data_IF_260174957168
#
_entry.id   IF_260174957168
#
_cell.length_a   1.000
_cell.length_b   1.000
_cell.length_c   1.000
_cell.angle_alpha   90.00
_cell.angle_beta   90.00
_cell.angle_gamma   90.00
#
_symmetry.space_group_name_H-M   'P 1'
#
loop_
_entity.id
_entity.type
_entity.pdbx_description
1 polymer ?
#
# COMPACT_ATOMS: atom_id res chain seq x y z
N UNK A 1 8.90 -1.40 15.07
CA UNK A 1 7.45 -1.21 15.37
C UNK A 1 6.61 -0.14 16.40
N UNK A 2 6.67 -1.38 17.70
CA UNK A 2 6.35 -0.50 18.73
C UNK A 2 7.04 1.01 18.98
N UNK A 3 8.24 0.55 19.29
CA UNK A 3 9.01 1.96 19.79
C UNK A 3 8.72 2.99 18.88
N UNK A 4 8.02 3.45 17.80
CA UNK A 4 8.31 4.49 17.34
C UNK A 4 6.58 4.64 17.05
N UNK A 5 6.06 3.53 16.52
CA UNK A 5 4.80 4.02 16.27
C UNK A 5 3.66 3.40 17.41
N UNK A 6 3.65 2.98 18.39
CA UNK A 6 2.65 2.30 19.69
C UNK A 6 1.68 3.52 19.47
N UNK A 7 2.31 4.77 19.32
CA UNK A 7 0.92 5.78 19.88
C UNK A 7 -0.22 6.25 18.52
N UNK A 8 0.01 5.27 17.37
CA UNK A 8 -0.84 5.04 16.33
C UNK A 8 -1.49 3.53 16.06
N UNK A 9 -0.79 2.67 17.06
CA UNK A 9 -1.49 1.46 16.92
C UNK A 9 -2.14 0.94 18.22
N UNK A 10 -3.78 0.47 18.12
CA UNK A 10 -4.78 0.06 19.40
C UNK A 10 -4.92 -1.29 19.02
N UNK A 11 -5.47 -2.08 19.56
CA UNK A 11 -5.04 -1.58 20.77
C UNK A 11 -3.33 -2.48 20.35
N UNK A 12 -2.69 -1.57 21.48
CA UNK A 12 -1.21 -1.78 21.85
C UNK A 12 -0.79 -2.97 23.18
N UNK A 13 0.21 -4.03 22.66
CA UNK A 13 0.11 -4.74 23.88
C UNK A 13 1.86 -4.63 23.77
N UNK A 14 2.68 -4.11 23.80
CA UNK A 14 4.34 -3.63 23.56
C UNK A 14 4.11 -2.73 24.57
N UNK A 15 5.99 -2.60 24.86
CA UNK A 15 6.23 -1.91 26.32
C UNK A 15 6.87 -0.91 26.15
N UNK A 16 6.93 -0.15 24.64
CA UNK A 16 7.32 1.27 24.07
C UNK A 16 6.39 2.32 25.05
N UNK A 17 5.64 2.16 25.63
CA UNK A 17 4.48 3.10 25.77
C UNK A 17 3.25 2.80 25.58
N UNK A 18 2.07 3.75 26.15
CA UNK A 18 1.14 3.64 26.10
C UNK A 18 0.08 3.55 24.14
N UNK A 19 -0.97 2.87 23.69
CA UNK A 19 -1.06 2.76 22.63
C UNK A 19 -1.83 3.67 22.53
N UNK A 20 -2.99 3.64 21.27
CA UNK A 20 -3.44 4.74 20.98
C UNK A 20 -5.12 4.43 21.40
N UNK A 21 -6.05 5.55 21.08
CA UNK A 21 -6.85 4.82 21.69
C UNK A 21 -7.89 4.40 20.87
N UNK A 22 -7.35 4.91 19.55
CA UNK A 22 -8.16 3.92 18.12
C UNK A 22 -7.19 3.54 17.48
N UNK A 23 -7.07 2.17 16.32
CA UNK A 23 -6.17 2.18 15.89
C UNK A 23 -6.26 3.29 14.39
N UNK A 24 -4.61 3.45 14.17
CA UNK A 24 -4.26 4.49 13.21
C UNK A 24 -3.43 3.69 12.56
N UNK A 25 -2.87 2.42 12.32
CA UNK A 25 -2.29 1.74 12.10
C UNK A 25 -2.61 0.64 11.47
N UNK A 26 -2.34 0.72 9.94
CA UNK A 26 -2.81 -0.25 9.48
C UNK A 26 -2.14 -1.14 8.21
N UNK A 27 -1.00 -1.78 8.18
CA UNK A 27 0.13 -2.70 7.65
C UNK A 27 -0.68 -3.19 7.14
N UNK A 28 0.00 -4.04 5.71
CA UNK A 28 0.09 -5.04 4.52
C UNK A 28 1.02 -5.92 5.02
N UNK A 29 0.82 -7.77 5.06
CA UNK A 29 1.96 -8.63 5.41
C UNK A 29 2.91 -7.95 4.00
N UNK A 30 4.32 -8.17 4.07
CA UNK A 30 4.96 -8.72 3.17
C UNK A 30 5.65 -10.09 2.86
N UNK A 31 6.79 -10.25 2.40
CA UNK A 31 7.91 -11.19 2.32
C UNK A 31 8.45 -11.18 3.61
N UNK A 32 9.25 -10.34 4.30
CA UNK A 32 9.33 -10.73 5.36
C UNK A 32 8.77 -11.29 6.47
N UNK A 33 7.80 -10.75 6.48
CA UNK A 33 6.34 -11.05 7.67
C UNK A 33 6.19 -12.79 7.33
N UNK A 34 5.89 -13.04 6.27
CA UNK A 34 5.76 -14.95 5.72
C UNK A 34 7.20 -15.38 6.07
N UNK A 35 8.19 -14.68 5.67
CA UNK A 35 9.46 -15.49 6.26
C UNK A 35 9.86 -16.00 7.77
N UNK A 36 9.08 -15.05 8.30
CA UNK A 36 9.12 -14.91 9.82
C UNK A 36 8.38 -15.95 10.48
N UNK A 37 8.54 -17.39 10.82
CA UNK A 37 7.55 -17.83 11.04
C UNK A 37 6.12 -17.96 10.39
N UNK A 38 6.39 -17.93 9.10
CA UNK A 38 4.70 -17.81 9.03
C UNK A 38 4.02 -16.63 8.99
N UNK A 39 4.17 -15.32 9.12
CA UNK A 39 3.26 -13.96 9.57
C UNK A 39 2.93 -14.09 10.52
N UNK A 40 3.42 -15.32 11.36
CA UNK A 40 2.52 -15.52 12.96
C UNK A 40 3.00 -14.45 14.17
N UNK A 41 4.20 -13.78 13.79
CA UNK A 41 4.67 -12.27 14.54
C UNK A 41 3.32 -11.39 14.35
N UNK A 42 3.35 -11.22 13.45
CA UNK A 42 2.41 -9.92 12.74
C UNK A 42 0.79 -10.50 13.03
N UNK A 43 0.53 -11.51 12.67
CA UNK A 43 -0.74 -11.91 13.13
C UNK A 43 -1.61 -11.94 15.20
N UNK A 44 -0.21 -12.37 15.81
CA UNK A 44 -0.16 -11.79 17.03
C UNK A 44 0.03 -10.71 17.60
N UNK A 45 0.54 -9.84 17.04
CA UNK A 45 0.46 -8.58 17.21
C UNK A 45 -0.25 -7.39 16.80
N UNK A 46 -0.62 -7.61 15.83
CA UNK A 46 -1.42 -7.02 15.18
C UNK A 46 -3.63 -7.41 15.95
N UNK A 47 -4.09 -6.19 15.92
CA UNK A 47 -5.94 -6.64 15.28
C UNK A 47 -6.55 -5.98 14.75
N UNK A 48 -6.59 -6.26 13.13
CA UNK A 48 -6.91 -5.74 12.30
C UNK A 48 -8.35 -6.29 11.94
N UNK A 49 -8.89 -5.54 11.08
CA UNK A 49 -10.43 -5.88 10.31
C UNK A 49 -10.47 -7.69 9.35
N UNK A 50 -10.96 -7.71 8.91
CA UNK A 50 -11.25 -9.08 7.98
C UNK A 50 -10.40 -9.94 8.80
N UNK A 51 -9.81 -11.03 8.52
CA UNK A 51 -8.60 -11.87 8.14
C UNK A 51 -7.45 -11.85 8.71
N UNK A 52 -7.45 -10.35 8.96
CA UNK A 52 -5.57 -9.40 9.02
C UNK A 52 -4.95 -9.81 8.27
N UNK A 53 -5.10 -10.65 7.33
CA UNK A 53 -4.01 -10.69 6.37
C UNK A 53 -4.38 -9.92 5.09
N UNK A 54 -5.67 -9.70 4.51
CA UNK A 54 -6.37 -9.01 3.74
C UNK A 54 -7.63 -8.58 4.08
N UNK A 55 -7.98 -7.08 4.08
CA UNK A 55 -8.95 -6.56 4.50
C UNK A 55 -9.50 -5.19 4.66
N UNK A 56 -10.43 -4.46 5.10
CA UNK A 56 -10.83 -3.06 4.39
C UNK A 56 -10.94 -2.01 5.43
N UNK A 57 -11.20 -0.37 5.58
CA UNK A 57 -11.58 -0.30 6.59
C UNK A 57 -11.57 1.09 5.77
N UNK A 58 -12.59 2.36 6.35
CA UNK A 58 -12.44 3.41 6.46
C UNK A 58 -12.22 4.62 6.81
N UNK A 59 -11.11 5.34 6.25
CA UNK A 59 -11.04 7.12 6.89
C UNK A 59 -11.38 8.16 5.93
N UNK A 60 -12.46 9.25 6.54
CA UNK A 60 -12.79 10.10 5.78
C UNK A 60 -13.83 9.71 4.47
N UNK A 61 -13.24 10.29 3.38
CA UNK A 61 -13.54 10.11 2.00
C UNK A 61 -12.95 9.09 1.24
N UNK A 62 -12.10 8.56 1.93
CA UNK A 62 -11.35 7.36 1.30
C UNK A 62 -12.06 5.95 2.25
N UNK A 63 -12.29 4.78 1.44
CA UNK A 63 -12.02 3.36 1.25
C UNK A 63 -10.49 2.82 1.36
N UNK A 64 -9.97 2.18 1.93
CA UNK A 64 -8.81 1.30 2.05
C UNK A 64 -8.76 -0.08 1.70
N UNK A 65 -8.20 -0.96 0.83
CA UNK A 65 -8.40 -2.43 0.61
C UNK A 65 -7.10 -2.70 0.74
N UNK A 66 -6.73 -3.28 1.77
CA UNK A 66 -5.46 -4.15 2.07
C UNK A 66 -5.30 -5.51 1.53
N UNK A 67 -4.28 -5.67 0.51
CA UNK A 67 -4.19 -7.37 0.78
C UNK A 67 -2.81 -7.62 0.72
N UNK A 68 -3.00 -9.27 0.58
CA UNK A 68 -1.68 -9.91 0.98
C UNK A 68 -0.75 -9.76 -0.71
N UNK A 69 -0.51 -9.93 -0.79
CA UNK A 69 0.51 -10.20 -2.56
C UNK A 69 1.93 -11.33 -2.29
N UNK A 70 2.09 -11.67 -0.91
CA UNK A 70 2.94 -12.94 -1.30
C UNK A 70 2.23 -14.10 -1.40
N UNK A 71 3.25 -14.97 -2.16
CA UNK A 71 2.98 -16.00 -2.81
C UNK A 71 2.47 -17.39 -1.61
N UNK A 72 2.69 -17.19 -0.35
CA UNK A 72 2.02 -17.86 0.44
C UNK A 72 0.89 -17.76 0.82
N UNK A 73 0.34 -16.46 0.95
CA UNK A 73 -1.05 -16.23 1.25
C UNK A 73 -2.24 -17.47 0.85
N UNK A 74 -2.90 -18.36 1.61
CA UNK A 74 -3.59 -19.52 1.26
C UNK A 74 -4.83 -19.18 0.46
N UNK A 75 -5.19 -18.14 0.64
CA UNK A 75 -6.79 -17.91 -0.27
C UNK A 75 -6.19 -17.23 -1.39
N UNK A 76 -4.70 -17.14 -1.88
CA UNK A 76 -4.04 -16.72 -3.33
C UNK A 76 -3.68 -15.68 -3.52
N UNK A 77 -2.79 -15.05 -4.38
CA UNK A 77 -2.05 -14.13 -4.69
C UNK A 77 -2.57 -13.54 -6.28
N UNK A 78 -3.41 -14.66 -6.99
CA UNK A 78 -3.44 -14.08 -8.36
C UNK A 78 -5.02 -13.61 -8.72
N UNK A 79 -5.54 -13.25 -10.00
CA UNK A 79 -6.32 -12.31 -10.40
C UNK A 79 -7.58 -13.82 -10.10
N UNK A 80 -7.64 -14.61 -10.37
CA UNK A 80 -8.61 -15.47 -10.47
C UNK A 80 -8.75 -16.53 -8.24
N UNK A 81 -7.88 -15.88 -7.87
CA UNK A 81 -7.81 -16.02 -6.15
C UNK A 81 -9.36 -16.03 -5.50
N UNK A 82 -9.37 -16.24 -4.29
CA UNK A 82 -10.50 -16.38 -3.47
C UNK A 82 -10.06 -14.58 -3.20
N UNK A 83 -9.12 -14.11 -2.47
CA UNK A 83 -8.82 -13.24 -2.21
C UNK A 83 -9.07 -11.31 -3.29
N UNK A 84 -9.28 -11.96 -4.40
CA UNK A 84 -9.21 -11.14 -6.09
C UNK A 84 -10.95 -11.10 -6.15
N UNK A 85 -11.71 -12.22 -5.78
CA UNK A 85 -13.07 -12.20 -5.72
C UNK A 85 -13.72 -11.62 -4.52
N UNK A 86 -13.09 -11.74 -3.78
CA UNK A 86 -12.99 -10.59 -2.31
C UNK A 86 -13.06 -9.54 -2.93
N UNK A 87 -11.91 -8.99 -2.92
CA UNK A 87 -11.36 -7.65 -3.51
C UNK A 87 -12.71 -6.60 -4.52
N UNK A 88 -12.67 -7.57 -5.68
CA UNK A 88 -13.73 -7.13 -6.51
C UNK A 88 -15.33 -6.95 -5.90
N UNK A 89 -15.79 -7.64 -5.12
CA UNK A 89 -16.70 -7.89 -4.68
C UNK A 89 -16.90 -6.41 -3.41
N UNK A 90 -15.74 -6.21 -2.96
CA UNK A 90 -16.09 -5.42 -1.85
C UNK A 90 -15.62 -3.95 -2.34
N UNK A 91 -15.16 -3.48 -3.57
CA UNK A 91 -15.39 -2.10 -4.41
C UNK A 91 -16.34 -1.84 -5.19
N UNK A 92 -17.25 -3.16 -5.33
CA UNK A 92 -18.40 -3.13 -6.50
C UNK A 92 -19.40 -2.32 -5.30
N UNK A 93 -19.39 -2.71 -4.14
CA UNK A 93 -20.27 -2.40 -2.89
C UNK A 93 -19.34 -0.98 -1.98
N UNK A 94 -18.78 0.01 -2.94
CA UNK A 94 -18.02 1.03 -2.27
C UNK A 94 -18.70 2.16 -2.54
N UNK A 95 -19.14 3.19 -1.43
CA UNK A 95 -19.72 4.20 -1.77
C UNK A 95 -19.04 5.09 -1.43
N UNK A 96 -17.37 5.35 -0.88
CA UNK A 96 -16.50 6.01 -0.70
C UNK A 96 -16.41 6.67 -2.04
N UNK A 97 -15.78 8.09 -1.60
CA UNK A 97 -15.16 9.06 -3.09
C UNK A 97 -14.26 8.34 -3.51
N UNK A 98 -12.95 7.57 -2.78
CA UNK A 98 -11.98 6.84 -3.25
C UNK A 98 -11.65 5.96 -2.99
N UNK A 99 -11.06 4.56 -3.85
CA UNK A 99 -10.79 3.54 -3.50
C UNK A 99 -9.45 3.75 -3.60
N UNK A 100 -8.51 3.05 -2.47
CA UNK A 100 -7.10 2.96 -2.60
C UNK A 100 -6.72 1.48 -2.26
N UNK A 101 -5.91 0.52 -3.11
CA UNK A 101 -5.69 -0.83 -3.04
C UNK A 101 -4.35 -0.51 -2.26
N UNK A 102 -3.83 -1.19 -1.26
CA UNK A 102 -2.60 -1.55 -0.93
C UNK A 102 -1.74 -2.84 -0.34
N UNK A 103 -0.84 -2.88 -0.70
CA UNK A 103 -0.04 -4.46 -0.47
C UNK A 103 1.75 -4.19 -0.96
N UNK A 104 2.00 -5.58 -0.74
CA UNK A 104 3.52 -5.39 -0.81
C UNK A 104 4.20 -5.47 -1.81
N UNK A 105 3.92 -6.24 -2.66
CA UNK A 105 4.56 -6.40 -3.98
C UNK A 105 4.12 -5.65 -5.23
N UNK A 106 4.82 -4.37 -5.79
CA UNK A 106 4.46 -3.92 -7.05
C UNK A 106 4.23 -4.73 -7.90
N UNK A 107 2.71 -4.37 -8.60
CA UNK A 107 2.31 -4.81 -10.34
C UNK A 107 3.42 -4.23 -11.55
N UNK A 108 4.14 -3.59 -11.28
CA UNK A 108 4.80 -2.34 -12.12
C UNK A 108 5.70 -1.94 -11.28
N UNK A 109 7.10 -1.79 -11.46
CA UNK A 109 7.79 -1.96 -11.12
C UNK A 109 9.12 -1.14 -11.83
N UNK A 110 9.86 -0.07 -11.83
CA UNK A 110 11.30 -0.19 -12.91
C UNK A 110 12.46 -0.30 -12.11
N UNK A 111 12.14 -0.65 -11.06
CA UNK A 111 13.56 -0.92 -9.92
C UNK A 111 14.04 -1.97 -9.73
N UNK A 112 14.60 -2.32 -8.85
CA UNK A 112 15.88 -4.00 -8.54
C UNK A 112 15.00 -5.49 -8.66
N UNK A 113 14.00 -5.09 -8.05
CA UNK A 113 13.50 -6.55 -7.74
C UNK A 113 12.13 -6.51 -9.25
N UNK A 114 11.39 -5.39 -9.18
CA UNK A 114 10.80 -5.18 -10.72
C UNK A 114 9.31 -5.63 -10.75
N UNK A 115 8.88 -5.73 -11.74
CA UNK A 115 6.96 -6.03 -11.50
C UNK A 115 6.97 -7.41 -11.15
N UNK A 116 5.93 -7.29 -10.24
CA UNK A 116 5.48 -8.57 -9.85
C UNK A 116 4.41 -8.82 -10.89
N UNK A 117 4.30 -9.40 -11.86
CA UNK A 117 2.87 -9.84 -12.71
C UNK A 117 1.86 -10.70 -12.27
N UNK A 118 2.05 -11.39 -11.13
CA UNK A 118 0.79 -12.02 -10.85
C UNK A 118 -0.43 -10.88 -9.92
N UNK A 119 0.54 -9.83 -9.59
CA UNK A 119 -0.47 -8.79 -9.20
C UNK A 119 -1.06 -8.31 -10.31
N UNK A 120 -1.13 -7.82 -11.88
CA UNK A 120 -1.24 -7.27 -12.19
C UNK A 120 -3.18 -7.60 -12.34
N UNK A 121 -3.70 -7.05 -11.49
CA UNK A 121 -5.21 -7.21 -11.62
C UNK A 121 -5.64 -6.73 -12.27
N UNK A 122 -7.16 -6.45 -12.89
CA UNK A 122 -8.27 -5.65 -13.66
C UNK A 122 -8.03 -4.58 -12.37
N UNK A 123 -7.42 -3.64 -11.70
CA UNK A 123 -7.76 -3.14 -10.57
C UNK A 123 -8.65 -1.89 -10.89
N UNK A 124 -8.43 -1.19 -11.74
CA UNK A 124 -9.45 -0.03 -12.82
C UNK A 124 -10.65 -0.30 -12.55
N UNK A 125 -10.87 -1.48 -13.55
CA UNK A 125 -12.18 -2.11 -13.41
C UNK A 125 -12.92 -2.11 -12.69
N UNK A 126 -12.65 -2.71 -11.24
CA UNK A 126 -13.04 -3.13 -10.47
C UNK A 126 -13.16 -1.60 -9.18
N UNK A 127 -12.86 -0.23 -10.01
CA UNK A 127 -13.37 0.67 -9.66
C UNK A 127 -12.57 1.37 -8.40
N UNK A 128 -11.00 0.51 -8.75
CA UNK A 128 -9.74 1.75 -8.06
C UNK A 128 -9.22 2.77 -8.74
N UNK A 129 -9.34 3.79 -7.82
CA UNK A 129 -8.72 4.84 -7.68
C UNK A 129 -7.26 5.15 -7.96
N UNK A 130 -6.56 4.26 -6.75
CA UNK A 130 -4.91 4.08 -6.68
C UNK A 130 -4.92 3.16 -6.44
N UNK A 131 -3.50 2.38 -6.47
CA UNK A 131 -2.91 1.30 -6.02
C UNK A 131 -1.59 1.63 -5.47
N UNK A 132 -1.52 1.22 -4.18
CA UNK A 132 0.10 1.69 -3.82
C UNK A 132 0.76 0.16 -3.31
N UNK A 133 2.17 0.36 -3.39
CA UNK A 133 3.09 -1.05 -3.29
C UNK A 133 4.24 -0.53 -2.57
N UNK A 134 4.96 -1.31 -1.86
CA UNK A 134 6.51 -1.20 -1.56
C UNK A 134 7.21 -2.18 -2.71
N UNK A 135 7.88 -2.90 -1.20
CA UNK A 135 8.86 -4.46 -1.69
C UNK A 135 10.23 -3.91 -2.20
N UNK A 136 9.92 -3.01 -3.73
CA UNK A 136 10.88 -2.34 -4.27
C UNK A 136 11.43 -1.25 -3.41
N UNK A 137 12.84 -0.71 -2.48
CA UNK A 137 12.98 0.13 -2.17
C UNK A 137 13.78 1.25 -2.66
N UNK A 138 12.41 2.16 -3.11
CA UNK A 138 12.39 3.41 -4.44
C UNK A 138 11.21 3.74 -3.96
N UNK A 139 10.61 5.38 -4.59
CA UNK A 139 9.98 5.80 -5.03
C UNK A 139 9.70 5.73 -6.27
N UNK A 140 8.87 5.34 -6.72
CA UNK A 140 8.03 5.28 -8.13
C UNK A 140 6.47 5.64 -8.46
N UNK A 141 6.24 6.68 -9.31
CA UNK A 141 5.00 6.93 -9.56
C UNK A 141 4.58 6.10 -11.02
N UNK A 142 3.68 5.68 -11.31
CA UNK A 142 3.52 4.78 -12.80
C UNK A 142 2.15 5.23 -13.23
N UNK A 143 1.41 5.70 -14.53
CA UNK A 143 0.31 5.56 -14.77
C UNK A 143 0.39 5.27 -16.20
N UNK A 144 -0.65 3.72 -15.34
CA UNK A 144 -0.97 2.22 -16.45
C UNK A 144 -2.16 2.24 -16.69
N UNK A 145 -2.98 2.59 -18.30
CA UNK A 145 -4.48 2.33 -18.45
C UNK A 145 -5.26 3.18 -17.40
N UNK A 146 -4.84 4.66 -17.10
CA UNK A 146 -5.68 5.95 -16.54
C UNK A 146 -5.81 5.26 -15.33
N UNK A 147 -4.80 4.36 -14.82
CA UNK A 147 -4.85 4.11 -12.83
C UNK A 147 -3.39 4.87 -12.88
N UNK A 148 -3.34 5.46 -11.25
CA UNK A 148 -2.36 5.24 -10.79
C UNK A 148 -1.40 4.32 -9.94
N UNK A 149 -0.39 3.87 -10.15
CA UNK A 149 0.04 3.13 -9.39
C UNK A 149 1.77 3.71 -8.40
N UNK A 150 1.77 3.80 -7.63
CA UNK A 150 2.83 4.06 -6.62
C UNK A 150 3.80 2.68 -5.86
N UNK A 151 4.99 3.03 -6.32
CA UNK A 151 5.95 2.08 -5.10
C UNK A 151 6.16 3.16 -4.29
N UNK A 152 6.18 2.83 -2.99
CA UNK A 152 6.59 3.58 -1.71
C UNK A 152 7.44 2.90 -1.07
N UNK A 153 8.92 1.90 -1.36
CA UNK A 153 9.11 1.39 -0.26
C UNK A 153 10.46 1.91 0.07
N UNK A 154 10.57 3.59 0.45
CA UNK A 154 11.50 4.13 0.81
C UNK A 154 11.48 4.29 2.33
N UNK A 155 11.25 3.30 2.83
CA UNK A 155 10.67 3.53 4.57
C UNK A 155 11.97 3.23 5.85
N UNK A 156 13.21 3.20 4.86
CA UNK A 156 14.56 2.77 6.14
C UNK A 156 15.46 1.79 4.97
N UNK A 157 14.78 0.63 4.40
CA UNK A 157 15.91 -0.35 4.07
C UNK A 157 16.75 -0.19 3.06
N UNK A 158 18.12 -0.96 2.64
CA UNK A 158 18.29 -0.39 1.81
C UNK A 158 18.14 -0.08 0.35
N UNK A 159 18.36 0.76 -0.15
CA UNK A 159 17.80 1.93 -1.34
C UNK A 159 18.64 1.02 -2.64
N UNK A 160 17.21 0.89 -3.33
CA UNK A 160 17.71 0.42 -4.68
C UNK A 160 18.06 1.29 -5.65
N UNK A 161 18.44 0.64 -6.74
CA UNK A 161 19.09 1.47 -7.85
C UNK A 161 17.57 1.05 -9.25
N UNK A 162 17.77 2.04 -10.05
CA UNK A 162 16.63 1.95 -10.85
C UNK A 162 17.22 1.38 -12.38
N UNK A 163 16.66 0.56 -13.05
CA UNK A 163 16.99 0.35 -14.38
C UNK A 163 15.97 0.94 -15.39
N UNK A 164 16.06 0.29 -16.76
CA UNK A 164 15.51 0.38 -17.63
C UNK A 164 13.79 1.30 -16.85
N UNK A 165 13.32 2.46 -17.70
CA UNK A 165 11.95 2.55 -17.18
C UNK A 165 10.74 2.44 -17.58
N UNK A 166 9.81 1.53 -17.34
CA UNK A 166 8.73 1.16 -17.50
C UNK A 166 7.98 2.05 -18.30
N UNK A 167 7.05 1.41 -19.45
CA UNK A 167 6.32 2.49 -20.26
C UNK A 167 4.99 3.31 -18.88
N UNK A 168 5.30 4.15 -19.34
CA UNK A 168 3.95 4.81 -18.19
C UNK A 168 4.76 5.34 -16.56
N UNK A 169 5.99 4.84 -16.25
CA UNK A 169 6.85 5.40 -15.23
C UNK A 169 7.24 7.08 -15.91
N UNK A 170 6.37 7.56 -14.52
CA UNK A 170 6.35 8.84 -14.21
C UNK A 170 7.82 10.17 -13.33
N UNK A 171 7.50 9.70 -12.85
CA UNK A 171 8.55 9.98 -11.46
C UNK A 171 9.35 8.74 -10.54
N UNK A 172 10.78 9.12 -10.69
CA UNK A 172 11.40 8.03 -10.05
C UNK A 172 12.01 8.85 -9.35
N UNK A 173 12.33 8.26 -7.73
CA UNK A 173 13.34 9.04 -6.67
C UNK A 173 14.28 7.84 -6.08
N UNK A 174 15.61 7.81 -6.22
CA UNK A 174 16.04 6.64 -4.55
C UNK A 174 16.68 7.45 -4.02
N UNK A 175 16.65 8.05 -4.00
CA UNK A 175 18.35 9.91 -3.43
C UNK A 175 18.42 9.18 -1.33
N UNK A 176 17.11 9.91 -1.47
CA UNK A 176 16.87 9.55 0.34
C UNK A 176 15.55 8.32 1.07
N UNK A 177 15.16 8.49 2.28
CA UNK A 177 13.85 8.30 2.40
C UNK A 177 13.01 8.89 2.68
N UNK A 178 11.91 8.54 2.73
CA UNK A 178 10.90 9.82 2.89
C UNK A 178 9.41 8.67 3.17
N UNK A 179 8.33 9.25 3.16
CA UNK A 179 7.31 8.71 2.82
C UNK A 179 5.97 9.77 2.81
N UNK A 180 4.76 9.18 1.66
CA UNK A 180 4.04 9.62 1.55
C UNK A 180 3.12 10.43 2.03
N UNK A 181 2.81 11.68 1.83
CA UNK A 181 1.21 12.21 2.74
C UNK A 181 0.06 11.96 1.54
N UNK A 182 -0.84 11.02 1.93
CA UNK A 182 -2.21 11.77 1.63
C UNK A 182 -3.25 12.39 1.70
N UNK A 183 -3.77 13.62 1.38
CA UNK A 183 -4.61 14.54 1.66
C UNK A 183 -5.78 14.10 0.60
N UNK A 184 -7.53 14.01 1.25
CA UNK A 184 -8.07 13.61 0.38
C UNK A 184 -9.41 14.40 0.85
N UNK A 185 -10.41 15.07 -0.19
CA UNK A 185 -11.61 15.36 0.01
C UNK A 185 -12.78 14.77 -0.56
N UNK A 186 -13.82 14.58 -0.71
CA UNK A 186 -14.57 14.29 -1.73
C UNK A 186 -13.93 14.35 -3.08
N UNK A 187 -13.88 15.74 -3.85
CA UNK A 187 -13.55 15.76 -5.01
C UNK A 187 -11.63 15.79 -5.22
N UNK A 188 -11.03 15.66 -4.71
CA UNK A 188 -9.26 15.83 -4.82
C UNK A 188 -9.06 14.91 -4.03
N UNK A 189 -8.12 13.60 -4.47
CA UNK A 189 -7.11 13.12 -3.95
C UNK A 189 -5.91 13.63 -3.84
N UNK A 190 -5.08 14.31 -3.20
CA UNK A 190 -3.61 14.59 -3.71
C UNK A 190 -2.69 13.94 -2.79
N UNK A 191 -1.70 13.56 -3.52
CA UNK A 191 0.11 12.36 -2.98
C UNK A 191 1.02 13.67 -3.10
N UNK A 192 1.38 13.10 -2.36
CA UNK A 192 2.95 13.90 -2.05
C UNK A 192 3.83 12.79 -1.72
N UNK A 193 5.01 12.51 -2.21
CA UNK A 193 6.48 11.79 -1.45
C UNK A 193 7.21 13.03 -0.57
N UNK A 194 7.36 13.39 0.29
CA UNK A 194 8.20 13.95 1.40
C UNK A 194 9.55 13.34 1.74
N UNK A 195 10.77 13.40 1.44
CA UNK A 195 11.58 13.18 1.95
C UNK A 195 12.12 13.46 3.74
N UNK A 196 13.56 12.61 3.79
CA UNK A 196 13.61 13.08 5.34
C UNK A 196 13.71 14.31 6.01
N UNK A 197 14.63 15.25 4.80
CA UNK A 197 14.71 16.58 4.89
C UNK A 197 13.33 17.41 4.99
N UNK A 198 12.26 16.88 4.50
CA UNK A 198 10.73 17.87 4.02
C UNK A 198 10.91 18.37 2.81
N UNK A 199 11.37 17.87 1.84
CA UNK A 199 11.85 18.18 0.48
C UNK A 199 10.20 17.36 -0.17
N UNK A 200 9.64 18.09 -0.71
CA UNK A 200 8.47 17.31 -1.27
C UNK A 200 9.11 17.11 -2.85
N UNK A 201 9.08 15.89 -3.39
CA UNK A 201 10.01 15.26 -4.30
C UNK A 201 9.08 15.44 -5.37
N UNK A 202 8.12 14.75 -5.10
CA UNK A 202 6.65 14.47 -6.07
C UNK A 202 5.46 14.85 -5.33
N UNK A 203 4.11 15.44 -6.60
CA UNK A 203 3.00 16.26 -5.92
C UNK A 203 2.48 15.71 -7.25
N UNK A 204 1.04 15.27 -6.62
CA UNK A 204 0.12 14.66 -7.90
C UNK A 204 -1.27 14.45 -7.32
N UNK A 205 -1.91 14.80 -8.07
CA UNK A 205 -3.83 15.07 -7.91
C UNK A 205 -4.73 14.36 -8.52
N UNK A 206 -5.02 13.44 -7.98
CA UNK A 206 -6.41 12.75 -9.12
C UNK A 206 -7.68 13.44 -8.45
N UNK A 207 -8.66 13.67 -9.31
CA UNK A 207 -9.41 14.14 -9.33
C UNK A 207 -10.45 13.31 -9.24
N UNK A 208 -11.96 13.79 -8.92
CA UNK A 208 -12.68 12.36 -8.97
C UNK A 208 -13.71 12.69 -10.66
N UNK A 209 -13.83 11.23 -11.41
CA UNK A 209 -14.72 11.99 -12.47
C UNK A 209 -15.64 12.13 -12.21
N UNK A 210 -16.59 13.12 -12.71
CA UNK A 210 -18.16 13.56 -12.64
C UNK A 210 -19.21 12.34 -12.84
#
# INVERSE_FOLDING_TARGET
MGRYFHTFISPYSGIYGEGALENRFFPSLGNHDWITKQAQPYLDYFKLPGNERYYQFRRGPVAFFVLDSDAHEPDGVNQSSVQAEWLKKQLTLSTAPWNVIYFHHPPFSSAYHGSTTWMRWTFKEWGADLVLSGHDHVYERLQIDNLTYIVNGLGGGSIYDFFLPLPGSVVRYNQDYGAMLMEADVDTLRLQFINRLGDVIDNATILSNP
#
